data_IF_961943719914
#
_entry.id   IF_961943719914
#
_cell.length_a   1.000
_cell.length_b   1.000
_cell.length_c   1.000
_cell.angle_alpha   90.00
_cell.angle_beta   90.00
_cell.angle_gamma   90.00
#
_symmetry.space_group_name_H-M   'P 1'
#
loop_
_entity.id
_entity.type
_entity.pdbx_description
1 polymer ?
#
# COMPACT_ATOMS: atom_id res chain seq x y z
N UNK A 1 4.21 -23.61 2.01
CA UNK A 1 3.06 -23.04 1.32
C UNK A 1 3.22 -23.40 0.18
N UNK A 2 2.10 -23.73 -0.16
CA UNK A 2 1.93 -23.95 -1.87
C UNK A 2 2.14 -23.04 -2.71
N UNK A 3 2.76 -23.37 -4.05
CA UNK A 3 2.38 -22.36 -5.22
C UNK A 3 1.39 -21.55 -5.76
N UNK A 4 1.25 -20.13 -5.65
CA UNK A 4 0.19 -19.66 -5.59
C UNK A 4 -0.82 -20.29 -7.22
N UNK A 5 -2.14 -20.04 -6.95
CA UNK A 5 -2.77 -21.08 -8.62
C UNK A 5 -2.60 -19.95 -9.52
N UNK A 6 -2.36 -20.96 -10.40
CA UNK A 6 -2.10 -20.36 -11.98
C UNK A 6 -3.53 -19.63 -12.73
N UNK A 7 -3.31 -18.68 -13.74
CA UNK A 7 -4.40 -18.04 -13.91
C UNK A 7 -5.63 -19.13 -14.89
N UNK A 8 -4.61 -20.23 -15.52
CA UNK A 8 -5.35 -21.12 -16.39
C UNK A 8 -6.63 -22.17 -15.81
N UNK A 9 -5.87 -22.55 -13.90
CA UNK A 9 -6.75 -23.10 -13.20
C UNK A 9 -7.43 -22.61 -12.36
N UNK A 10 -7.95 -21.47 -12.74
CA UNK A 10 -9.04 -20.89 -12.08
C UNK A 10 -10.59 -21.27 -12.70
N UNK A 11 -11.41 -21.11 -11.93
CA UNK A 11 -12.63 -21.07 -12.76
C UNK A 11 -13.63 -19.78 -13.15
N UNK A 12 -13.88 -20.42 -14.43
CA UNK A 12 -14.34 -19.15 -15.07
C UNK A 12 -15.15 -18.31 -14.81
N UNK A 13 -15.69 -18.19 -13.81
CA UNK A 13 -16.28 -17.54 -13.11
C UNK A 13 -16.00 -16.34 -12.65
N UNK A 14 -14.94 -17.02 -11.14
CA UNK A 14 -13.53 -16.11 -10.93
C UNK A 14 -12.55 -15.44 -11.76
N UNK A 15 -12.47 -15.92 -13.20
CA UNK A 15 -11.62 -15.41 -14.46
C UNK A 15 -12.80 -14.23 -15.14
N UNK A 16 -13.66 -14.40 -14.91
CA UNK A 16 -14.55 -12.91 -15.19
C UNK A 16 -14.91 -12.35 -14.27
N UNK A 17 -14.97 -12.06 -13.22
CA UNK A 17 -15.13 -11.09 -12.18
C UNK A 17 -13.87 -10.48 -11.98
N UNK A 18 -12.70 -11.47 -12.08
CA UNK A 18 -11.22 -10.86 -12.11
C UNK A 18 -11.60 -9.43 -13.03
N UNK A 19 -11.31 -9.95 -14.28
CA UNK A 19 -11.66 -9.11 -15.58
C UNK A 19 -12.49 -8.34 -15.31
N UNK A 20 -13.50 -8.01 -14.67
CA UNK A 20 -14.95 -7.54 -14.39
C UNK A 20 -15.88 -7.47 -16.00
N UNK A 21 -16.10 -8.46 -15.71
CA UNK A 21 -16.75 -9.46 -17.20
C UNK A 21 -16.28 -9.20 -18.89
N UNK A 22 -14.80 -9.21 -18.85
CA UNK A 22 -14.20 -9.02 -19.98
C UNK A 22 -13.52 -7.65 -20.26
N UNK A 23 -13.88 -6.55 -19.49
CA UNK A 23 -13.94 -5.22 -19.39
C UNK A 23 -12.65 -4.86 -19.18
N UNK A 24 -11.46 -5.66 -18.67
CA UNK A 24 -10.32 -5.20 -18.36
C UNK A 24 -9.05 -5.95 -18.98
N UNK A 25 -7.89 -6.19 -19.47
CA UNK A 25 -6.81 -6.76 -20.15
C UNK A 25 -6.13 -7.49 -18.90
N UNK A 26 -5.75 -8.90 -18.81
CA UNK A 26 -4.69 -9.53 -18.02
C UNK A 26 -3.69 -9.88 -18.97
N UNK A 27 -2.64 -9.73 -18.45
CA UNK A 27 -1.11 -9.54 -18.58
C UNK A 27 -0.65 -10.80 -17.85
N UNK A 28 0.13 -11.77 -18.36
CA UNK A 28 0.93 -12.64 -17.49
C UNK A 28 2.27 -12.46 -17.03
N UNK A 29 1.96 -12.44 -15.31
CA UNK A 29 3.08 -12.16 -14.57
C UNK A 29 3.11 -12.86 -13.08
N UNK A 30 3.56 -14.44 -13.59
CA UNK A 30 3.10 -15.55 -12.58
C UNK A 30 4.56 -14.66 -11.68
N UNK A 31 4.09 -14.78 -9.56
CA UNK A 31 5.24 -15.05 -9.11
C UNK A 31 4.99 -15.37 -7.92
N UNK A 32 5.75 -16.33 -7.81
CA UNK A 32 6.00 -17.52 -7.18
C UNK A 32 6.96 -17.35 -6.23
N UNK A 33 6.75 -16.18 -5.31
CA UNK A 33 7.83 -16.06 -3.88
C UNK A 33 7.02 -15.94 -2.66
N UNK A 34 7.19 -16.72 -2.00
CA UNK A 34 7.12 -17.22 -0.55
C UNK A 34 8.09 -16.78 0.20
N UNK A 35 7.53 -15.62 1.06
CA UNK A 35 8.34 -14.70 2.04
C UNK A 35 7.78 -15.61 3.13
N UNK A 36 9.18 -16.14 3.97
CA UNK A 36 8.72 -17.09 5.01
C UNK A 36 9.47 -16.37 5.99
N UNK A 37 10.74 -16.06 6.38
CA UNK A 37 11.52 -15.21 7.02
C UNK A 37 11.10 -14.54 7.75
N UNK A 38 11.13 -14.21 9.35
CA UNK A 38 11.04 -13.33 10.11
C UNK A 38 11.76 -12.34 9.66
N UNK A 39 11.52 -10.74 9.32
CA UNK A 39 12.56 -9.69 9.17
C UNK A 39 12.47 -9.23 10.60
N UNK A 40 13.91 -9.03 10.64
CA UNK A 40 14.45 -8.29 12.32
C UNK A 40 15.16 -6.81 11.06
N UNK A 41 14.17 -5.48 11.97
CA UNK A 41 14.62 -4.49 11.59
C UNK A 41 15.58 -3.80 12.61
N UNK A 42 16.59 -3.54 12.44
CA UNK A 42 18.09 -2.55 13.33
C UNK A 42 17.62 -1.28 13.50
N UNK A 43 17.58 -1.30 15.11
CA UNK A 43 17.27 0.30 15.07
C UNK A 43 18.39 1.30 14.77
N UNK A 44 19.61 0.81 14.46
CA UNK A 44 19.88 1.79 13.64
C UNK A 44 19.78 2.35 12.05
N UNK A 45 19.23 1.05 11.17
CA UNK A 45 18.60 1.70 10.11
C UNK A 45 17.22 2.41 10.23
N UNK A 46 16.33 2.22 11.23
CA UNK A 46 15.59 3.01 11.56
C UNK A 46 15.91 4.50 11.77
N UNK A 47 16.65 4.94 12.83
CA UNK A 47 17.53 6.13 13.07
C UNK A 47 18.15 6.83 11.55
N UNK A 48 19.16 5.98 10.82
CA UNK A 48 19.44 6.17 9.81
C UNK A 48 18.45 6.95 8.83
N UNK A 49 17.49 6.36 8.94
CA UNK A 49 16.24 6.67 7.76
C UNK A 49 15.64 7.98 8.22
N UNK A 50 15.11 7.79 9.63
CA UNK A 50 14.74 8.84 10.04
C UNK A 50 15.54 10.21 10.35
N UNK A 51 16.88 10.21 10.30
CA UNK A 51 17.92 11.39 10.00
C UNK A 51 17.89 11.83 8.43
N UNK A 52 18.07 10.98 7.67
CA UNK A 52 17.60 11.21 6.46
C UNK A 52 16.64 12.20 6.04
N UNK A 53 15.01 11.47 6.35
CA UNK A 53 13.93 11.91 6.51
C UNK A 53 13.73 13.94 6.74
N UNK A 54 14.76 13.43 7.89
CA UNK A 54 14.40 14.83 8.51
C UNK A 54 15.42 16.02 8.02
N UNK A 55 16.44 15.38 7.21
CA UNK A 55 17.21 16.24 6.26
C UNK A 55 16.49 16.15 4.94
N UNK A 56 15.51 16.30 4.66
CA UNK A 56 15.03 16.25 3.14
C UNK A 56 13.75 17.12 3.38
N UNK A 57 13.85 18.37 2.73
CA UNK A 57 13.19 19.49 2.92
C UNK A 57 12.45 19.90 1.34
N UNK A 58 11.59 20.81 1.07
CA UNK A 58 10.83 21.37 0.04
C UNK A 58 12.13 22.14 -0.96
N UNK A 59 12.55 21.97 -1.96
CA UNK A 59 11.34 21.11 -3.14
C UNK A 59 12.24 19.54 -2.99
N UNK A 60 11.40 18.55 -2.10
CA UNK A 60 11.75 17.15 -2.21
C UNK A 60 12.15 16.57 -3.84
N UNK A 61 11.67 17.04 -4.87
CA UNK A 61 12.24 16.41 -6.40
C UNK A 61 13.74 16.63 -6.30
N UNK A 62 14.50 17.26 -5.42
CA UNK A 62 16.25 17.23 -5.50
C UNK A 62 16.25 15.42 -4.93
N UNK A 63 15.41 14.74 -4.24
CA UNK A 63 16.29 13.85 -3.99
C UNK A 63 15.05 12.43 -4.27
N UNK A 64 15.02 12.73 -5.52
CA UNK A 64 14.55 11.79 -6.38
C UNK A 64 15.27 10.26 -6.24
N UNK A 65 16.42 10.65 -6.81
CA UNK A 65 17.40 9.93 -7.54
C UNK A 65 18.68 9.41 -6.02
N UNK A 66 18.15 9.86 -5.04
CA UNK A 66 19.28 9.70 -3.81
C UNK A 66 19.33 8.35 -2.92
N UNK A 67 18.21 8.10 -2.87
CA UNK A 67 18.16 6.73 -1.78
C UNK A 67 17.65 5.31 -2.88
N UNK A 68 18.63 3.97 -2.89
CA UNK A 68 18.00 2.73 -3.50
C UNK A 68 17.16 2.03 -2.79
N UNK A 69 16.77 2.35 -1.33
CA UNK A 69 16.14 1.63 -0.62
C UNK A 69 14.66 1.99 -0.43
N UNK A 70 14.39 3.06 -1.60
CA UNK A 70 12.99 3.65 -1.71
C UNK A 70 12.17 2.57 -2.20
N UNK A 71 12.36 2.44 -3.76
CA UNK A 71 12.15 1.32 -4.26
C UNK A 71 10.57 2.01 -5.52
N UNK A 72 9.97 2.54 -4.76
CA UNK A 72 9.07 3.75 -5.29
C UNK A 72 8.96 4.53 -5.85
N UNK A 73 10.55 5.53 -6.61
CA UNK A 73 10.76 6.49 -7.27
C UNK A 73 9.94 7.76 -6.39
N UNK A 74 8.88 8.52 -7.40
CA UNK A 74 8.42 10.15 -7.05
C UNK A 74 7.29 9.49 -5.81
N UNK A 75 7.06 8.23 -5.35
CA UNK A 75 5.80 8.08 -4.38
C UNK A 75 6.35 8.55 -3.42
N UNK A 76 7.76 8.49 -2.65
CA UNK A 76 8.09 9.01 -1.44
C UNK A 76 8.30 10.30 -1.65
N UNK A 77 8.82 11.47 -2.30
CA UNK A 77 8.59 12.81 -2.11
C UNK A 77 6.76 12.71 -2.21
N UNK A 78 6.41 12.38 -2.86
CA UNK A 78 4.67 12.62 -3.03
C UNK A 78 4.23 12.43 -1.89
N UNK A 79 4.69 11.13 -0.96
CA UNK A 79 4.29 10.97 0.69
C UNK A 79 4.24 12.25 1.53
N UNK A 80 6.05 12.58 1.14
CA UNK A 80 6.24 13.82 2.30
C UNK A 80 5.32 15.03 1.92
N UNK A 81 5.06 15.46 0.72
CA UNK A 81 4.46 16.24 0.36
C UNK A 81 2.88 16.34 1.00
N UNK A 82 2.87 15.07 0.86
CA UNK A 82 0.91 14.98 1.27
C UNK A 82 1.18 14.75 2.67
N UNK A 83 2.34 14.68 3.62
CA UNK A 83 2.63 14.53 5.14
C UNK A 83 2.33 15.75 5.57
N UNK A 84 3.56 16.62 4.55
CA UNK A 84 3.31 18.20 5.31
C UNK A 84 2.13 19.07 5.00
N UNK A 85 1.31 18.65 3.52
CA UNK A 85 -0.01 19.60 4.18
C UNK A 85 -1.53 18.62 5.03
N UNK A 86 -1.11 17.75 5.16
CA UNK A 86 -1.97 16.91 6.21
C UNK A 86 -1.20 16.31 7.17
N UNK A 87 -1.10 16.56 8.64
CA UNK A 87 -0.05 16.22 9.26
C UNK A 87 -0.28 15.26 10.36
N UNK A 88 0.72 14.41 10.54
CA UNK A 88 0.23 12.99 11.04
C UNK A 88 0.88 13.70 12.96
N UNK A 89 1.28 14.67 13.00
CA UNK A 89 2.47 14.17 14.19
C UNK A 89 1.25 14.78 15.61
N UNK A 90 1.46 13.84 16.35
CA UNK A 90 0.89 13.22 17.76
C UNK A 90 -0.23 12.25 17.37
N UNK A 91 -0.43 11.78 16.20
CA UNK A 91 -1.17 10.76 15.81
C UNK A 91 -0.84 9.62 16.07
N UNK A 92 -1.70 8.63 16.23
CA UNK A 92 -1.70 7.35 16.16
C UNK A 92 -1.95 6.78 14.51
N UNK A 93 -0.68 6.21 13.82
CA UNK A 93 -0.72 5.70 12.54
C UNK A 93 -0.36 4.59 12.19
N UNK A 94 -1.06 3.69 11.81
CA UNK A 94 -0.80 2.07 11.10
C UNK A 94 -0.23 1.73 9.45
N UNK A 95 1.21 1.45 9.61
CA UNK A 95 1.51 0.99 8.08
C UNK A 95 0.55 -0.23 7.64
N UNK A 96 0.16 -0.11 6.57
CA UNK A 96 -0.80 -1.80 6.64
C UNK A 96 0.02 -2.03 4.93
N UNK A 97 1.00 -3.48 5.45
CA UNK A 97 1.83 -4.12 4.73
C UNK A 97 3.40 -3.53 4.74
N UNK A 98 4.47 -4.01 4.75
CA UNK A 98 5.96 -4.42 4.90
C UNK A 98 6.89 -4.94 3.99
N UNK A 99 7.63 -3.90 3.53
CA UNK A 99 8.38 -4.80 2.13
C UNK A 99 9.96 -5.60 2.74
N UNK A 100 9.86 -5.10 3.30
CA UNK A 100 11.12 -6.09 4.64
C UNK A 100 12.15 -5.05 4.97
N UNK A 101 12.03 -3.17 4.98
CA UNK A 101 12.39 -2.29 5.62
C UNK A 101 12.01 -1.18 6.01
N UNK A 102 12.56 0.00 6.27
CA UNK A 102 12.34 0.12 7.78
C UNK A 102 11.53 1.70 7.20
N UNK A 103 11.34 1.70 5.82
CA UNK A 103 11.09 3.42 4.76
C UNK A 103 10.26 4.14 5.21
N UNK A 104 8.90 3.58 5.39
CA UNK A 104 7.36 4.02 5.75
C UNK A 104 7.14 3.83 7.39
N UNK A 105 8.11 3.27 8.24
CA UNK A 105 8.22 3.50 9.76
C UNK A 105 8.89 4.68 10.28
N UNK A 106 9.66 5.08 9.26
CA UNK A 106 10.70 5.93 9.34
C UNK A 106 10.19 7.41 8.64
N UNK A 107 9.11 7.25 7.96
CA UNK A 107 8.42 8.33 7.47
C UNK A 107 7.53 8.88 8.78
N UNK A 108 6.50 7.94 9.51
CA UNK A 108 5.37 8.10 9.86
C UNK A 108 6.44 8.67 11.24
N UNK A 109 7.43 8.05 12.00
CA UNK A 109 8.64 8.29 13.29
C UNK A 109 8.89 9.86 13.05
N UNK A 110 9.42 10.09 11.75
CA UNK A 110 9.66 11.92 11.13
C UNK A 110 8.98 12.78 11.15
N UNK A 111 7.92 12.44 10.72
CA UNK A 111 6.81 13.62 10.80
C UNK A 111 6.12 13.29 12.33
N UNK A 112 6.27 12.59 13.07
CA UNK A 112 5.85 12.95 14.46
C UNK A 112 4.80 11.71 15.05
N UNK A 113 4.47 10.98 13.87
CA UNK A 113 3.57 9.85 14.29
C UNK A 113 3.87 8.85 15.55
N UNK A 114 2.90 8.15 15.76
CA UNK A 114 2.76 7.08 16.80
C UNK A 114 2.44 6.06 15.45
N UNK A 115 3.65 5.19 15.66
CA UNK A 115 3.60 4.46 14.66
C UNK A 115 3.57 3.02 14.92
N UNK A 116 2.24 2.22 14.36
CA UNK A 116 1.72 0.59 14.48
C UNK A 116 2.04 0.22 12.87
N UNK A 117 2.35 -1.30 12.47
CA UNK A 117 2.19 -1.89 11.29
C UNK A 117 1.89 -3.28 11.48
N UNK A 118 0.63 -3.22 10.37
CA UNK A 118 -0.02 -4.61 10.55
C UNK A 118 0.88 -4.91 9.40
N UNK A 119 0.79 -6.45 9.77
CA UNK A 119 1.64 -7.42 8.39
C UNK A 119 1.16 -9.01 8.86
N UNK A 120 1.36 -9.52 7.61
CA UNK A 120 1.18 -11.24 7.65
C UNK A 120 2.07 -11.55 8.05
N UNK A 121 3.75 -11.62 7.65
CA UNK A 121 4.81 -11.83 8.47
C UNK A 121 5.23 -11.49 9.86
N UNK A 122 5.69 -12.19 11.08
CA UNK A 122 6.33 -11.43 12.14
C UNK A 122 7.46 -10.51 11.45
N UNK A 123 7.54 -9.59 12.12
CA UNK A 123 8.15 -8.09 11.66
C UNK A 123 8.80 -8.39 13.29
N UNK A 124 9.93 -7.75 13.53
CA UNK A 124 10.67 -7.56 14.87
C UNK A 124 11.64 -6.45 14.86
N UNK A 125 11.74 -5.53 16.20
CA UNK A 125 13.01 -4.71 15.54
C UNK A 125 13.37 -4.31 17.26
N UNK A 126 14.51 -3.22 17.31
CA UNK A 126 14.80 -3.46 18.64
C UNK A 126 14.95 -1.79 18.93
N UNK A 127 14.52 -1.38 17.79
CA UNK A 127 13.55 0.36 18.14
C UNK A 127 12.25 0.15 18.68
N UNK A 128 12.64 1.07 19.89
CA UNK A 128 10.99 0.78 20.65
C UNK A 128 10.22 1.99 20.18
N UNK A 129 9.95 3.15 19.23
CA UNK A 129 9.50 3.56 18.80
C UNK A 129 8.11 2.98 17.85
N UNK A 130 8.07 1.42 17.44
CA UNK A 130 7.83 0.94 16.03
C UNK A 130 6.66 -0.40 16.96
N UNK A 131 5.50 -0.05 16.94
CA UNK A 131 4.89 -1.58 16.98
C UNK A 131 4.65 -2.31 16.03
N UNK A 132 4.84 -3.71 15.92
CA UNK A 132 4.72 -4.78 15.16
C UNK A 132 3.55 -5.47 15.33
N UNK A 133 2.43 -6.11 14.20
CA UNK A 133 1.41 -6.56 14.81
C UNK A 133 1.10 -7.48 13.86
N UNK A 134 1.17 -8.75 13.70
CA UNK A 134 0.14 -9.52 12.79
C UNK A 134 -1.09 -9.65 12.88
N UNK A 135 -1.62 -9.75 11.27
CA UNK A 135 -2.71 -10.16 11.17
C UNK A 135 -3.42 -10.50 11.77
N UNK A 136 -2.88 -11.77 12.14
CA UNK A 136 -3.64 -12.80 13.36
C UNK A 136 -3.71 -12.10 14.71
N UNK A 137 -2.78 -11.50 15.14
CA UNK A 137 -2.76 -10.20 16.54
C UNK A 137 -4.34 -9.83 16.29
N UNK A 138 -3.85 -8.87 15.54
CA UNK A 138 -4.82 -7.36 15.09
C UNK A 138 -6.39 -8.07 14.86
N UNK A 139 -6.66 -9.82 14.57
CA UNK A 139 -7.80 -10.17 14.43
C UNK A 139 -8.15 -9.86 16.08
N UNK A 140 -7.35 -10.50 17.03
CA UNK A 140 -7.46 -11.33 18.23
C UNK A 140 -7.65 -9.73 18.78
N UNK A 141 -7.54 -8.93 18.86
CA UNK A 141 -7.37 -7.76 19.32
C UNK A 141 -7.24 -7.01 18.48
N UNK A 142 -8.73 -5.81 17.66
CA UNK A 142 -8.85 -5.06 17.35
C UNK A 142 -8.68 -3.70 17.90
N UNK A 143 -7.74 -2.64 17.29
CA UNK A 143 -7.73 -1.11 17.80
C UNK A 143 -7.82 -0.23 16.47
N UNK A 144 -8.37 0.90 17.08
CA UNK A 144 -8.32 1.97 16.08
C UNK A 144 -7.08 2.83 16.01
N UNK A 145 -7.28 3.43 14.82
CA UNK A 145 -6.04 4.56 14.15
C UNK A 145 -6.63 5.82 13.93
N UNK A 146 -5.93 6.87 14.24
CA UNK A 146 -6.58 8.48 13.62
C UNK A 146 -5.89 8.32 12.05
N UNK A 147 -4.99 7.56 11.28
CA UNK A 147 -4.21 7.73 10.31
C UNK A 147 -3.89 6.03 9.85
N UNK A 148 -3.82 6.26 8.62
CA UNK A 148 -3.13 4.99 8.12
C UNK A 148 -2.13 5.48 6.75
N UNK A 149 -1.22 4.35 6.56
CA UNK A 149 -0.66 4.45 5.14
C UNK A 149 -0.82 3.30 4.61
N UNK A 150 -1.10 3.11 3.48
CA UNK A 150 -1.16 1.90 2.74
C UNK A 150 -0.81 2.19 1.52
N UNK A 151 0.77 1.74 1.18
CA UNK A 151 1.51 1.75 0.05
C UNK A 151 2.12 1.02 -0.87
N UNK A 152 1.71 0.98 -1.92
CA UNK A 152 1.64 -0.69 -2.60
C UNK A 152 0.86 -1.87 -2.29
N UNK A 153 -0.12 -2.01 -1.48
CA UNK A 153 -0.53 -3.25 -0.50
C UNK A 153 -1.93 -3.83 -1.12
N UNK A 154 -2.55 -2.75 -1.13
CA UNK A 154 -4.08 -3.32 -1.12
C UNK A 154 -4.39 -4.25 -2.81
N UNK A 155 -3.44 -3.56 -3.79
CA UNK A 155 -3.09 -4.20 -5.15
C UNK A 155 -3.24 -5.10 -5.35
N UNK A 156 -2.55 -6.05 -4.36
CA UNK A 156 -2.00 -7.65 -4.62
C UNK A 156 -3.44 -8.50 -3.45
N UNK A 157 -4.02 -7.89 -2.89
CA UNK A 157 -5.16 -9.01 -1.93
C UNK A 157 -6.11 -9.52 -2.69
N UNK A 158 -6.15 -10.62 -3.03
CA UNK A 158 -7.17 -11.49 -2.68
C UNK A 158 -6.31 -12.52 -4.69
N UNK A 159 -4.84 -11.68 -4.85
CA UNK A 159 -4.20 -12.76 -6.42
C UNK A 159 -3.58 -13.85 -5.66
N UNK A 160 -3.59 -14.28 -4.60
CA UNK A 160 -2.75 -15.22 -3.61
C UNK A 160 -1.18 -14.99 -3.99
N UNK A 161 -0.90 -13.88 -3.92
CA UNK A 161 0.44 -13.63 -4.51
C UNK A 161 1.20 -14.22 -3.42
N UNK A 162 0.61 -13.93 -1.90
CA UNK A 162 1.14 -14.15 -0.40
C UNK A 162 0.97 -14.94 0.09
N UNK A 163 -0.29 -15.66 -0.26
CA UNK A 163 -0.67 -17.06 0.28
C UNK A 163 -2.21 -16.03 0.87
N UNK A 164 -2.74 -15.34 0.54
CA UNK A 164 -4.00 -14.60 0.76
C UNK A 164 -5.13 -15.25 -0.24
N UNK A 165 -6.29 -15.66 0.29
CA UNK A 165 -7.07 -16.12 -0.44
C UNK A 165 -7.69 -15.82 -1.50
N UNK A 166 -7.67 -16.38 -2.88
CA UNK A 166 -7.95 -16.03 -3.78
C UNK A 166 -9.35 -15.12 -3.74
N UNK A 167 -9.65 -14.29 -4.22
CA UNK A 167 -10.54 -13.12 -4.16
C UNK A 167 -10.80 -11.85 -5.30
N UNK A 168 -11.42 -11.90 -6.00
CA UNK A 168 -11.45 -10.66 -6.85
C UNK A 168 -12.04 -9.83 -6.36
N UNK A 169 -12.26 -9.61 -5.10
CA UNK A 169 -12.91 -8.05 -4.79
C UNK A 169 -11.47 -7.85 -3.47
N UNK A 170 -10.25 -8.71 -3.57
CA UNK A 170 -9.78 -8.38 -2.24
C UNK A 170 -9.10 -7.19 -1.71
N UNK A 171 -8.99 -5.98 -2.63
CA UNK A 171 -8.66 -5.33 -2.48
C UNK A 171 -10.04 -3.96 -2.23
N UNK A 172 -11.08 -4.50 -2.87
CA UNK A 172 -11.94 -3.50 -2.21
C UNK A 172 -12.36 -3.95 -0.50
N UNK A 173 -12.53 -5.52 -0.10
CA UNK A 173 -13.03 -5.82 0.74
C UNK A 173 -11.63 -5.02 1.87
N UNK A 174 -10.80 -4.95 1.28
CA UNK A 174 -9.29 -4.36 2.31
C UNK A 174 -9.83 -2.73 2.28
N UNK A 175 -10.34 -2.04 1.53
CA UNK A 175 -10.50 -0.66 1.60
C UNK A 175 -11.64 -0.93 2.71
N UNK A 176 -12.69 -1.66 2.82
CA UNK A 176 -13.94 -1.43 3.50
C UNK A 176 -13.91 -1.80 5.06
N UNK A 177 -12.43 -2.27 4.92
CA UNK A 177 -11.78 -3.24 6.29
C UNK A 177 -11.24 -1.78 7.22
N UNK A 178 -10.41 -1.33 6.00
CA UNK A 178 -9.81 0.03 6.90
C UNK A 178 -10.85 1.64 7.72
N UNK A 179 -12.01 1.02 7.05
CA UNK A 179 -13.56 1.94 7.64
C UNK A 179 -13.14 1.91 9.28
N UNK A 180 -13.10 0.47 9.22
CA UNK A 180 -13.38 0.12 10.70
C UNK A 180 -11.82 -0.01 11.52
N UNK A 181 -10.89 0.17 10.79
CA UNK A 181 -9.27 0.22 11.90
C UNK A 181 -9.28 1.76 11.51
N UNK A 182 -9.90 2.89 10.53
CA UNK A 182 -9.52 4.33 10.94
C UNK A 182 -10.62 4.84 11.54
N UNK A 183 -10.86 5.40 12.89
CA UNK A 183 -11.68 6.40 13.16
C UNK A 183 -12.35 7.27 11.88
N UNK A 184 -13.55 7.37 12.56
CA UNK A 184 -14.59 8.13 11.63
C UNK A 184 -13.52 9.48 11.53
N UNK A 185 -13.36 10.82 10.38
CA UNK A 185 -12.85 11.90 10.18
C UNK A 185 -11.56 11.26 9.85
N UNK A 186 -11.36 10.33 9.76
CA UNK A 186 -9.32 10.51 9.99
C UNK A 186 -9.10 9.72 8.26
N UNK A 187 -7.96 10.07 8.54
CA UNK A 187 -7.14 10.01 6.64
C UNK A 187 -6.61 8.26 6.79
N UNK A 188 -6.54 7.88 5.40
CA UNK A 188 -5.36 7.01 4.61
C UNK A 188 -4.93 8.14 3.56
N UNK A 189 -3.65 7.22 3.66
CA UNK A 189 -2.67 8.00 2.25
C UNK A 189 -2.64 6.73 1.38
N UNK A 190 -3.03 6.47 0.98
CA UNK A 190 -3.52 5.35 0.03
C UNK A 190 -2.37 5.54 -1.27
N UNK A 191 -1.55 4.84 -1.65
CA UNK A 191 -0.69 4.62 -2.80
C UNK A 191 -1.42 3.38 -4.16
N UNK A 192 -1.53 2.91 -4.60
CA UNK A 192 -1.38 2.11 -5.81
C UNK A 192 -1.42 2.01 -6.70
N UNK A 193 -1.12 1.42 -7.98
CA UNK A 193 -0.51 1.58 -9.14
C UNK A 193 -2.02 1.96 -9.83
N UNK A 194 -1.44 3.25 -10.71
CA UNK A 194 -2.50 3.88 -11.81
C UNK A 194 -1.93 4.02 -13.12
N UNK A 195 -2.99 3.59 -14.02
CA UNK A 195 -3.04 3.20 -15.53
C UNK A 195 -4.37 2.58 -16.04
N UNK A 196 -4.30 2.55 -17.42
CA UNK A 196 -4.64 1.55 -17.99
C UNK A 196 -5.73 0.42 -17.01
N UNK A 197 -6.50 -0.04 -16.72
CA UNK A 197 -7.63 -0.90 -15.85
C UNK A 197 -7.24 -1.85 -16.42
N UNK A 198 -6.10 -3.07 -15.51
CA UNK A 198 -5.56 -4.13 -16.10
C UNK A 198 -4.99 -5.23 -14.65
N UNK A 199 -4.91 -6.12 -14.68
CA UNK A 199 -4.49 -7.34 -13.78
C UNK A 199 -3.08 -7.63 -14.44
N UNK A 200 -2.06 -8.23 -13.58
CA UNK A 200 -0.74 -8.71 -13.68
C UNK A 200 -0.93 -9.64 -12.92
N UNK A 201 -1.52 -10.91 -13.89
CA UNK A 201 -1.59 -12.29 -12.63
C UNK A 201 -0.11 -12.93 -12.48
N UNK A 202 0.14 -13.20 -11.09
CA UNK A 202 -0.99 -13.14 -10.11
C UNK A 202 -0.24 -11.87 -9.23
N UNK A 203 0.50 -10.88 -9.95
CA UNK A 203 1.39 -9.61 -9.09
C UNK A 203 0.50 -8.96 -8.32
N UNK A 204 -0.13 -7.92 -9.52
CA UNK A 204 -0.88 -6.55 -8.92
C UNK A 204 -2.02 -6.34 -10.08
N UNK A 205 -2.75 -5.37 -9.39
CA UNK A 205 -3.84 -4.44 -10.11
C UNK A 205 -3.31 -3.51 -10.62
N UNK A 206 -3.51 -2.90 -11.48
CA UNK A 206 -3.34 -1.64 -11.82
C UNK A 206 -5.06 -0.72 -12.08
N UNK A 207 -5.39 0.42 -11.50
CA UNK A 207 -6.34 1.11 -11.75
C UNK A 207 -6.60 1.90 -12.43
N UNK A 208 -7.45 1.78 -12.78
CA UNK A 208 -8.14 3.20 -14.18
C UNK A 208 -9.35 3.48 -13.84
N UNK A 209 -10.20 3.74 -15.10
CA UNK A 209 -11.03 4.97 -14.80
C UNK A 209 -12.41 3.66 -14.36
N UNK A 210 -12.54 2.73 -14.34
CA UNK A 210 -12.98 0.95 -14.13
C UNK A 210 -13.03 1.12 -12.79
N UNK A 211 -11.83 0.44 -12.75
CA UNK A 211 -11.78 -0.18 -11.02
C UNK A 211 -11.50 0.73 -10.13
N UNK A 212 -11.07 1.89 -9.98
CA UNK A 212 -10.78 2.96 -9.24
C UNK A 212 -11.50 3.36 -8.34
N UNK A 213 -12.85 3.99 -8.93
CA UNK A 213 -14.43 4.30 -8.41
C UNK A 213 -14.72 3.44 -7.51
N UNK A 214 -14.34 2.35 -7.99
CA UNK A 214 -15.36 1.05 -6.64
C UNK A 214 -13.83 1.27 -5.33
N UNK A 215 -12.34 1.10 -5.71
CA UNK A 215 -11.81 1.44 -4.39
C UNK A 215 -12.07 2.71 -3.68
N UNK A 216 -12.28 3.76 -4.06
CA UNK A 216 -12.86 5.00 -3.09
C UNK A 216 -14.35 5.05 -2.66
N UNK A 217 -14.88 3.86 -2.99
CA UNK A 217 -16.86 3.49 -2.72
C UNK A 217 -16.55 4.30 -1.43
N UNK A 218 -17.55 5.15 -0.52
CA UNK A 218 -17.29 5.35 1.15
C UNK A 218 -16.71 5.84 1.04
N UNK A 219 -15.91 6.76 0.73
CA UNK A 219 -14.13 7.46 1.15
C UNK A 219 -14.85 8.68 0.19
N UNK A 220 -14.43 9.74 1.40
CA UNK A 220 -13.73 11.20 0.61
C UNK A 220 -12.95 11.25 0.33
N UNK A 221 -12.40 11.39 -0.99
CA UNK A 221 -10.97 12.05 -1.68
C UNK A 221 -11.07 13.70 -1.48
N UNK A 222 -9.81 13.48 -0.51
CA UNK A 222 -9.63 15.27 0.45
C UNK A 222 -8.71 16.04 -0.92
N UNK A 223 -7.78 14.90 -1.35
CA UNK A 223 -6.36 15.91 -2.14
C UNK A 223 -5.59 14.34 -2.87
N UNK A 224 -5.17 14.35 -3.86
CA UNK A 224 -4.12 13.71 -4.27
C UNK A 224 -2.79 14.57 -4.41
N UNK A 225 -1.74 13.71 -4.53
CA UNK A 225 0.00 14.37 -5.21
C UNK A 225 0.09 13.48 -6.03
N UNK A 226 0.28 13.73 -7.54
CA UNK A 226 1.28 13.11 -8.63
C UNK A 226 0.65 12.75 -9.59
N UNK A 227 -1.45 13.00 -9.03
CA UNK A 227 -2.14 12.33 -10.11
C UNK A 227 -2.75 13.12 -10.88
N UNK A 228 -2.73 12.92 -12.43
CA UNK A 228 -4.01 13.77 -13.11
C UNK A 228 -5.01 12.67 -14.25
N UNK A 229 -5.50 13.12 -14.69
CA UNK A 229 -6.41 11.93 -15.09
C UNK A 229 -5.73 11.30 -16.45
N UNK A 230 -5.20 11.99 -16.96
CA UNK A 230 -4.38 11.33 -18.18
C UNK A 230 -3.65 10.34 -18.03
N UNK A 231 -3.16 9.70 -16.67
CA UNK A 231 -2.72 8.52 -16.59
C UNK A 231 -3.45 7.59 -16.78
N UNK A 232 -4.96 7.19 -16.70
CA UNK A 232 -5.49 6.93 -17.31
C UNK A 232 -5.55 5.79 -18.43
N UNK A 233 -5.30 6.78 -19.42
CA UNK A 233 -4.94 6.51 -20.87
C UNK A 233 -3.97 5.72 -21.13
N UNK A 234 -2.93 5.13 -20.49
CA UNK A 234 -1.26 4.94 -20.33
C UNK A 234 -1.57 3.45 -20.01
N UNK A 235 -1.40 2.20 -21.03
CA UNK A 235 -0.80 0.95 -20.92
C UNK A 235 0.41 0.80 -20.06
N UNK A 236 -0.33 0.86 -18.92
CA UNK A 236 1.13 -0.10 -18.46
C UNK A 236 1.54 -0.95 -18.67
N UNK A 237 0.97 -2.15 -19.28
CA UNK A 237 0.98 -3.45 -19.93
C UNK A 237 1.93 -4.45 -18.96
N UNK A 238 0.93 -4.20 -17.90
CA UNK A 238 1.19 -5.20 -16.74
C UNK A 238 2.41 -4.99 -15.69
N UNK A 239 3.20 -3.54 -16.11
CA UNK A 239 3.98 -3.31 -14.96
C UNK A 239 3.11 -2.26 -14.29
N UNK A 240 4.05 -2.36 -12.92
CA UNK A 240 3.08 -1.05 -11.67
C UNK A 240 3.37 0.30 -12.77
N UNK A 241 2.62 1.02 -13.08
CA UNK A 241 2.50 2.06 -13.65
C UNK A 241 2.72 3.69 -12.16
N UNK A 242 2.54 4.42 -12.75
CA UNK A 242 2.66 5.99 -11.74
C UNK A 242 2.50 5.71 -10.22
N UNK A 243 2.33 5.57 -9.44
CA UNK A 243 1.98 5.45 -8.07
C UNK A 243 1.55 7.00 -7.45
N UNK A 244 0.61 7.66 -7.43
CA UNK A 244 0.68 8.58 -6.74
C UNK A 244 -0.36 8.30 -5.51
N UNK A 245 -0.18 9.41 -4.66
CA UNK A 245 -0.95 9.52 -3.62
C UNK A 245 -2.11 10.14 -3.29
N UNK A 246 -2.78 9.24 -2.52
CA UNK A 246 -3.94 9.97 -2.90
C UNK A 246 -4.34 10.05 -1.34
N UNK A 247 -5.12 11.36 -0.77
CA UNK A 247 -5.76 10.94 0.81
C UNK A 247 -7.03 11.14 0.92
N UNK A 248 -7.81 9.80 1.26
CA UNK A 248 -8.79 9.61 1.81
C UNK A 248 -9.19 10.21 3.44
N UNK A 249 -10.71 10.89 3.20
CA UNK A 249 -10.91 10.59 4.84
C UNK A 249 -12.54 9.65 5.05
N UNK A 250 -12.42 8.89 6.31
CA UNK A 250 -13.18 8.10 6.49
C UNK A 250 -14.24 8.61 7.05
N UNK A 251 -15.78 8.88 6.13
CA UNK A 251 -16.58 9.33 6.34
C UNK A 251 -18.19 8.40 6.98
#
# INVERSE_FOLDING_TARGET
MDAPIQWDDLDNILKLRYLMYDNIPIYDYYFNGTYSNSIFIKKEDVESCINDLNNRKEPYSKYQDSNPLEGYGDTSVLLLQALDKYPIKNQTVVNIGNSGGCWFESIILSRGGICSTIEYNKLETDYPGIEFITVEEFKNNPKTFNCALSISSFEHDGLGRYGDPINPDGDLEAMKNMKTIIKPGGLLYLVVPIGMDSIAWNAHRIYGKKRLPYLFYNWELIDSFGFNQSIFDHDCKGKPGTQPVFVLKNI
#
